data_IF_532515245855
#
_entry.id   IF_532515245855
#
_cell.length_a   1.000
_cell.length_b   1.000
_cell.length_c   1.000
_cell.angle_alpha   90.00
_cell.angle_beta   90.00
_cell.angle_gamma   90.00
#
_symmetry.space_group_name_H-M   'P 1'
#
loop_
_entity.id
_entity.type
_entity.pdbx_description
1 polymer ?
#
# COMPACT_ATOMS: atom_id res chain seq x y z
N UNK A 1 32.72 9.68 31.73
CA UNK A 1 33.58 9.55 30.63
C UNK A 1 34.28 8.38 30.25
N UNK A 2 34.47 7.51 29.38
CA UNK A 2 35.65 6.92 28.76
C UNK A 2 35.04 5.90 27.34
N UNK A 3 35.54 6.29 26.70
CA UNK A 3 35.29 5.30 25.12
C UNK A 3 34.83 3.91 25.25
N UNK A 4 34.30 3.11 24.02
CA UNK A 4 34.76 1.81 23.96
C UNK A 4 35.25 2.04 22.21
N UNK A 5 35.78 1.18 22.39
CA UNK A 5 36.51 1.04 20.75
C UNK A 5 35.67 -0.06 20.15
N UNK A 6 35.57 -0.63 18.78
CA UNK A 6 35.55 -1.42 17.43
C UNK A 6 35.77 -2.48 17.91
N UNK A 7 35.55 -3.80 17.37
CA UNK A 7 36.10 -4.96 17.48
C UNK A 7 36.04 -4.96 16.07
N UNK A 8 36.67 -5.36 14.96
CA UNK A 8 37.12 -5.37 13.35
C UNK A 8 37.11 -7.10 13.84
N UNK A 9 36.13 -8.00 12.68
CA UNK A 9 36.53 -9.24 12.47
C UNK A 9 36.46 -9.41 11.00
N UNK A 10 37.96 -9.40 10.24
CA UNK A 10 38.06 -10.06 8.92
C UNK A 10 38.15 -11.68 8.76
N UNK A 11 37.03 -12.18 7.98
CA UNK A 11 37.41 -13.11 7.59
C UNK A 11 36.92 -13.23 5.89
N UNK A 12 38.03 -14.04 5.28
CA UNK A 12 37.94 -13.72 3.80
C UNK A 12 37.24 -14.80 3.06
N UNK A 13 36.85 -14.88 1.92
CA UNK A 13 36.41 -15.28 0.81
C UNK A 13 36.17 -16.87 1.14
N UNK A 14 34.94 -17.25 0.55
CA UNK A 14 34.41 -17.43 -0.70
C UNK A 14 33.19 -17.09 -1.54
N UNK A 15 33.89 -16.87 -3.13
CA UNK A 15 32.85 -15.54 -3.34
C UNK A 15 32.42 -17.03 -4.69
N UNK A 16 30.85 -17.48 -4.93
CA UNK A 16 29.67 -18.07 -5.54
C UNK A 16 29.21 -16.88 -6.76
N UNK A 17 29.94 -16.34 -7.30
CA UNK A 17 29.22 -15.26 -8.48
C UNK A 17 28.24 -16.63 -8.95
N UNK A 18 26.90 -16.12 -8.79
CA UNK A 18 25.32 -16.46 -9.29
C UNK A 18 25.28 -15.49 -10.40
N UNK A 19 25.53 -16.34 -12.09
CA UNK A 19 25.37 -15.49 -13.42
C UNK A 19 24.27 -14.72 -13.43
N UNK A 20 24.69 -13.27 -14.08
CA UNK A 20 23.78 -12.53 -14.16
C UNK A 20 24.18 -12.91 -15.61
N UNK A 21 22.63 -13.55 -16.01
CA UNK A 21 22.72 -14.09 -17.40
C UNK A 21 22.42 -12.71 -17.77
N UNK A 22 23.34 -12.39 -19.13
CA UNK A 22 23.59 -10.67 -19.66
C UNK A 22 22.04 -11.05 -20.50
N UNK A 23 21.58 -10.35 -20.69
CA UNK A 23 20.34 -10.00 -21.36
C UNK A 23 21.28 -9.61 -22.64
N UNK A 24 21.13 -9.41 -23.99
CA UNK A 24 21.97 -8.97 -25.31
C UNK A 24 21.64 -7.49 -25.35
N UNK A 25 22.09 -6.46 -25.14
CA UNK A 25 22.34 -5.14 -25.79
C UNK A 25 21.23 -5.40 -26.95
N UNK A 26 20.56 -5.79 -27.78
CA UNK A 26 20.18 -5.14 -29.07
C UNK A 26 20.28 -3.62 -29.76
N UNK A 27 21.13 -3.40 -30.40
CA UNK A 27 21.18 -2.48 -31.07
C UNK A 27 20.45 -1.11 -31.31
N UNK A 28 20.46 0.02 -31.23
CA UNK A 28 19.70 1.22 -31.27
C UNK A 28 18.92 0.67 -32.49
N UNK A 29 17.14 0.67 -31.76
CA UNK A 29 16.44 1.35 -33.22
C UNK A 29 16.67 2.86 -34.29
N UNK A 30 16.05 2.50 -35.19
CA UNK A 30 16.91 3.52 -35.95
C UNK A 30 15.57 4.97 -35.72
N UNK A 31 16.35 6.39 -35.79
CA UNK A 31 15.54 7.15 -35.28
C UNK A 31 13.97 7.24 -35.60
N UNK A 32 13.11 7.38 -34.72
CA UNK A 32 11.72 7.57 -34.54
C UNK A 32 11.37 8.87 -35.77
N UNK A 33 10.63 8.37 -36.38
CA UNK A 33 9.73 9.57 -37.03
C UNK A 33 8.50 10.30 -36.12
N UNK A 34 8.29 11.19 -36.59
CA UNK A 34 7.47 11.63 -35.93
C UNK A 34 5.43 11.44 -35.98
N UNK A 35 5.48 10.95 -36.76
CA UNK A 35 4.34 10.34 -37.61
C UNK A 35 3.24 9.64 -37.03
N UNK A 36 4.22 8.22 -35.39
CA UNK A 36 3.46 7.51 -35.03
C UNK A 36 2.84 7.71 -33.63
N UNK A 37 3.06 8.89 -33.71
CA UNK A 37 2.78 9.37 -31.83
C UNK A 37 1.98 10.04 -31.89
N UNK A 38 0.94 9.93 -30.70
CA UNK A 38 0.04 10.69 -30.73
C UNK A 38 -0.23 11.93 -29.06
N UNK A 39 -0.44 12.93 -29.23
CA UNK A 39 -0.69 13.69 -27.64
C UNK A 39 -1.47 13.04 -26.80
N UNK A 40 -1.09 13.27 -25.23
CA UNK A 40 -1.81 12.65 -24.51
C UNK A 40 -2.18 14.18 -23.11
N UNK A 41 -2.88 14.49 -23.15
CA UNK A 41 -3.41 15.86 -22.59
C UNK A 41 -3.97 15.22 -21.19
N UNK A 42 -3.61 15.69 -20.27
CA UNK A 42 -3.64 14.92 -18.81
C UNK A 42 -4.26 16.52 -17.97
N UNK A 43 -5.21 16.99 -17.73
CA UNK A 43 -5.79 18.40 -17.21
C UNK A 43 -5.60 17.85 -15.75
N UNK A 44 -5.57 18.18 -14.65
CA UNK A 44 -5.47 18.04 -13.07
C UNK A 44 -4.82 16.99 -12.96
N UNK A 45 -3.57 17.06 -13.51
CA UNK A 45 -2.82 15.47 -13.28
C UNK A 45 -1.77 15.65 -14.10
N UNK A 46 -0.95 14.02 -14.41
CA UNK A 46 0.29 13.90 -14.58
C UNK A 46 0.33 12.86 -15.36
N UNK A 47 1.53 13.16 -16.87
CA UNK A 47 1.58 11.87 -17.63
C UNK A 47 1.14 12.21 -19.02
N UNK A 48 1.12 13.65 -18.97
CA UNK A 48 1.25 14.76 -20.33
C UNK A 48 2.29 13.88 -20.98
N UNK A 49 2.41 13.89 -22.00
CA UNK A 49 3.86 14.05 -23.18
C UNK A 49 3.16 13.43 -24.79
N UNK A 50 4.08 13.05 -25.24
CA UNK A 50 3.34 12.85 -26.74
C UNK A 50 3.85 10.72 -26.20
N UNK A 51 3.24 10.04 -27.28
CA UNK A 51 3.04 8.42 -27.01
C UNK A 51 3.11 7.64 -27.99
N UNK A 52 3.91 6.68 -28.41
CA UNK A 52 3.23 5.79 -29.65
C UNK A 52 1.93 4.73 -29.32
N UNK A 53 1.30 4.07 -30.54
CA UNK A 53 0.79 3.86 -30.42
C UNK A 53 0.68 2.57 -30.10
N UNK A 54 -0.11 1.81 -29.14
CA UNK A 54 0.79 0.40 -27.97
C UNK A 54 1.60 0.89 -26.82
N UNK A 55 2.14 2.26 -26.69
CA UNK A 55 2.21 2.19 -25.85
C UNK A 55 1.53 2.04 -24.35
N UNK A 56 1.77 1.48 -23.02
CA UNK A 56 1.45 1.45 -22.19
C UNK A 56 1.42 2.83 -21.30
N UNK A 57 0.53 3.53 -21.39
CA UNK A 57 0.31 5.06 -20.68
C UNK A 57 0.27 5.31 -19.55
N UNK A 58 0.32 5.57 -17.97
CA UNK A 58 0.41 5.80 -17.32
C UNK A 58 -0.16 7.21 -16.57
N UNK A 59 -1.05 7.24 -16.16
CA UNK A 59 -1.84 8.87 -15.08
C UNK A 59 -2.27 9.13 -14.10
N UNK A 60 -1.45 10.34 -13.33
CA UNK A 60 -1.68 10.17 -12.32
C UNK A 60 -2.51 11.40 -11.89
N UNK A 61 -3.62 11.56 -10.79
CA UNK A 61 -4.16 12.77 -10.37
C UNK A 61 -2.83 13.71 -9.69
N UNK A 62 -3.71 14.98 -10.10
CA UNK A 62 -2.88 15.97 -9.14
C UNK A 62 -3.04 15.46 -7.83
N UNK A 63 -1.47 16.12 -6.81
CA UNK A 63 -1.92 16.29 -5.54
C UNK A 63 -2.53 16.58 -4.77
N UNK A 64 -3.55 16.14 -3.41
CA UNK A 64 -5.05 16.64 -2.78
C UNK A 64 -4.48 17.07 -1.40
N UNK A 65 -5.34 17.94 -1.04
CA UNK A 65 -5.20 17.94 0.50
C UNK A 65 -5.66 17.31 1.74
N UNK A 66 -5.19 17.04 2.97
CA UNK A 66 -6.56 16.34 3.98
C UNK A 66 -7.67 16.71 4.02
N UNK A 67 -8.32 17.70 3.16
CA UNK A 67 -9.80 18.01 2.78
C UNK A 67 -10.39 17.75 1.66
N UNK A 68 -9.36 17.10 0.49
CA UNK A 68 -9.66 16.57 -1.01
C UNK A 68 -9.51 14.83 -0.83
N UNK A 69 -10.21 14.41 -1.67
CA UNK A 69 -10.04 13.25 -2.30
C UNK A 69 -10.41 13.21 -4.02
N UNK A 70 -9.50 12.56 -4.81
CA UNK A 70 -9.80 12.16 -5.78
C UNK A 70 -11.35 11.60 -6.14
N UNK A 71 -12.12 12.41 -7.24
CA UNK A 71 -13.13 11.89 -7.43
C UNK A 71 -13.49 10.63 -8.94
N UNK A 72 -12.68 11.18 -9.69
CA UNK A 72 -12.74 10.53 -10.91
C UNK A 72 -12.16 11.20 -12.09
N UNK A 73 -11.82 10.52 -12.76
CA UNK A 73 -11.26 11.26 -14.64
C UNK A 73 -12.40 11.32 -15.07
N UNK A 74 -12.71 12.07 -16.25
CA UNK A 74 -13.15 12.32 -17.21
C UNK A 74 -12.37 12.91 -18.86
N UNK A 75 -13.29 12.91 -19.60
CA UNK A 75 -12.92 12.84 -21.26
C UNK A 75 -12.76 11.65 -22.22
N UNK A 76 -11.81 11.35 -22.40
CA UNK A 76 -11.65 9.89 -23.15
C UNK A 76 -11.31 8.60 -21.66
N UNK A 77 -12.50 8.51 -21.04
CA UNK A 77 -12.73 7.37 -19.92
C UNK A 77 -12.54 5.87 -20.25
N UNK A 78 -13.03 5.99 -21.33
CA UNK A 78 -13.45 4.82 -21.73
C UNK A 78 -12.45 3.59 -21.92
N UNK A 79 -11.18 4.26 -22.29
CA UNK A 79 -9.33 3.34 -22.45
C UNK A 79 -9.09 2.58 -20.99
N UNK A 80 -9.88 3.79 -20.18
CA UNK A 80 -8.96 3.73 -19.28
C UNK A 80 -9.27 2.69 -18.08
N UNK A 81 -8.18 1.75 -17.55
CA UNK A 81 -8.57 0.49 -17.42
C UNK A 81 -9.01 0.39 -15.52
N UNK A 82 -9.28 2.02 -14.98
CA UNK A 82 -10.05 2.03 -13.47
C UNK A 82 -10.02 3.64 -13.96
N UNK A 83 -11.13 4.38 -14.51
CA UNK A 83 -11.36 5.80 -14.16
C UNK A 83 -11.67 6.50 -12.43
N UNK A 84 -11.88 5.25 -11.85
CA UNK A 84 -11.98 5.74 -10.63
C UNK A 84 -11.38 5.63 -9.73
N UNK A 85 -9.78 5.15 -10.01
CA UNK A 85 -8.35 5.16 -9.25
C UNK A 85 -7.80 6.60 -9.50
N UNK A 86 -6.83 7.51 -8.60
CA UNK A 86 -6.23 8.57 -9.14
C UNK A 86 -4.91 8.11 -9.91
N UNK A 87 -4.45 6.98 -9.81
CA UNK A 87 -3.65 6.33 -10.54
C UNK A 87 -4.11 5.67 -11.49
N UNK A 88 -4.25 5.35 -12.93
CA UNK A 88 -4.77 4.76 -13.90
C UNK A 88 -3.83 4.33 -14.90
N UNK A 89 -3.96 3.83 -16.05
CA UNK A 89 -3.69 3.41 -17.06
C UNK A 89 -4.53 2.60 -18.69
N UNK A 90 -4.15 3.10 -19.92
CA UNK A 90 -4.06 2.35 -21.17
C UNK A 90 -3.33 2.18 -22.23
N UNK A 91 -3.82 1.68 -23.00
CA UNK A 91 -2.75 1.64 -24.41
C UNK A 91 -3.55 2.87 -25.38
N UNK A 92 -2.04 3.29 -25.54
CA UNK A 92 -2.45 4.48 -26.67
C UNK A 92 -2.91 4.05 -27.93
N UNK A 93 -3.92 4.71 -28.07
CA UNK A 93 -4.73 4.97 -29.41
C UNK A 93 -4.01 5.48 -30.45
N UNK A 94 -4.18 5.10 -31.59
CA UNK A 94 -3.89 5.71 -32.84
C UNK A 94 -4.93 7.34 -33.11
N UNK A 95 -4.74 7.72 -32.24
CA UNK A 95 -5.32 9.30 -31.59
C UNK A 95 -4.78 10.35 -30.40
N UNK A 96 -5.14 11.42 -30.85
CA UNK A 96 -4.66 12.32 -29.27
C UNK A 96 -5.83 11.83 -28.24
N UNK A 97 -5.40 11.85 -26.70
CA UNK A 97 -5.77 11.53 -25.78
C UNK A 97 -6.41 12.86 -25.01
N UNK A 98 -7.47 13.61 -24.45
CA UNK A 98 -7.65 14.42 -23.30
C UNK A 98 -8.87 13.51 -22.41
N UNK A 99 -7.66 13.81 -21.09
CA UNK A 99 -8.51 13.60 -20.01
C UNK A 99 -8.19 14.09 -18.83
N UNK A 100 -9.17 14.13 -17.59
CA UNK A 100 -8.94 15.25 -16.70
C UNK A 100 -9.36 14.57 -15.40
N UNK A 101 -8.57 15.12 -14.65
CA UNK A 101 -8.41 14.88 -13.30
C UNK A 101 -9.65 15.31 -12.32
N UNK A 102 -10.48 14.89 -11.55
CA UNK A 102 -11.49 15.52 -10.62
C UNK A 102 -11.45 14.96 -9.04
N UNK A 103 -11.09 16.19 -8.45
CA UNK A 103 -11.77 16.38 -6.89
C UNK A 103 -12.33 16.22 -6.07
N UNK A 104 -13.01 15.82 -5.36
CA UNK A 104 -14.29 16.10 -4.61
C UNK A 104 -13.88 17.04 -3.21
N UNK A 105 -14.30 17.72 -2.51
CA UNK A 105 -13.77 18.31 -1.53
C UNK A 105 -14.74 17.07 0.11
N UNK A 106 -13.94 17.26 1.05
CA UNK A 106 -14.50 15.97 1.94
C UNK A 106 -14.38 16.49 3.56
N UNK A 107 -14.68 16.21 4.90
CA UNK A 107 -14.37 16.44 6.14
C UNK A 107 -12.99 16.48 6.42
N UNK A 108 -12.39 16.91 7.03
CA UNK A 108 -10.78 16.30 7.74
C UNK A 108 -11.62 14.97 8.37
N UNK A 109 -10.65 14.05 7.91
CA UNK A 109 -10.68 12.67 8.78
C UNK A 109 -9.74 12.89 9.86
N UNK A 110 -9.85 13.24 11.39
CA UNK A 110 -9.41 13.32 12.03
C UNK A 110 -9.24 12.41 13.39
N UNK A 111 -8.33 10.86 12.88
CA UNK A 111 -8.89 10.29 14.02
C UNK A 111 -8.57 10.75 15.94
N UNK A 112 -9.59 10.05 16.71
CA UNK A 112 -9.41 10.32 18.22
C UNK A 112 -8.54 9.39 18.62
N UNK A 113 -7.47 9.80 19.77
CA UNK A 113 -6.74 8.91 20.38
C UNK A 113 -6.84 8.40 21.51
N UNK A 114 -6.96 7.17 21.87
CA UNK A 114 -7.20 7.08 23.09
C UNK A 114 -6.56 5.60 23.79
N UNK A 115 -6.28 5.55 25.26
CA UNK A 115 -5.51 4.36 25.63
C UNK A 115 -6.97 3.21 25.83
N UNK A 116 -7.23 1.97 24.82
CA UNK A 116 -8.36 1.37 25.61
C UNK A 116 -7.73 -0.01 26.41
N UNK A 117 -8.25 -0.35 27.36
CA UNK A 117 -8.15 -1.77 27.35
C UNK A 117 -8.42 -3.08 27.13
N UNK A 118 -7.43 -3.38 26.40
CA UNK A 118 -7.38 -4.58 25.82
C UNK A 118 -7.82 -6.13 26.67
N UNK A 119 -7.12 -7.29 26.77
CA UNK A 119 -7.28 -8.43 27.30
C UNK A 119 -6.42 -7.80 28.71
N UNK A 120 -5.23 -8.09 28.46
CA UNK A 120 -4.08 -8.06 29.59
C UNK A 120 -3.87 -6.25 29.89
N UNK A 121 -3.52 -5.82 29.12
CA UNK A 121 -3.10 -4.31 28.91
C UNK A 121 -3.83 -3.81 28.30
N UNK A 122 -3.56 -2.22 28.35
CA UNK A 122 -3.81 -1.17 27.95
C UNK A 122 -3.44 -0.75 26.50
N UNK A 123 -4.14 -0.59 24.93
CA UNK A 123 -3.66 -0.55 23.84
C UNK A 123 -3.87 0.48 23.76
N UNK A 124 -2.98 1.40 22.31
CA UNK A 124 -3.11 2.50 21.65
C UNK A 124 -4.73 2.18 20.53
N UNK A 125 -5.27 3.45 20.62
CA UNK A 125 -6.64 3.04 19.55
C UNK A 125 -6.29 4.31 18.95
N UNK A 126 -6.92 4.37 17.41
CA UNK A 126 -7.09 5.19 16.93
C UNK A 126 -8.70 4.92 16.69
N UNK A 127 -9.18 5.94 16.67
CA UNK A 127 -10.73 5.67 15.96
C UNK A 127 -11.41 6.71 15.26
N UNK A 128 -12.15 6.74 14.40
CA UNK A 128 -13.37 7.85 13.74
C UNK A 128 -14.57 6.97 13.59
N UNK A 129 -15.57 7.46 14.07
CA UNK A 129 -17.05 7.30 13.78
C UNK A 129 -17.93 8.71 12.98
N UNK A 130 -18.31 8.19 12.18
CA UNK A 130 -19.18 9.17 11.27
C UNK A 130 -20.81 9.00 12.16
N UNK A 131 -21.34 10.05 12.42
CA UNK A 131 -22.38 9.42 13.38
C UNK A 131 -23.63 8.71 12.92
N UNK A 132 -24.19 8.75 11.59
CA UNK A 132 -24.86 7.59 11.12
C UNK A 132 -23.74 6.21 10.01
N UNK A 133 -22.54 6.04 10.87
CA UNK A 133 -22.09 5.16 10.09
C UNK A 133 -22.88 3.60 9.88
N UNK A 134 -22.27 2.98 8.53
CA UNK A 134 -23.35 2.54 8.38
C UNK A 134 -22.35 0.62 8.43
N UNK A 135 -21.06 0.88 8.76
CA UNK A 135 -20.34 -0.38 9.70
C UNK A 135 -18.77 0.50 9.71
N UNK A 136 -17.96 -0.82 10.54
CA UNK A 136 -16.76 -0.01 10.53
C UNK A 136 -15.78 -0.98 10.14
N UNK A 137 -14.32 -0.69 9.78
CA UNK A 137 -13.28 -1.02 9.36
C UNK A 137 -12.11 -1.17 9.98
N UNK A 138 -11.92 -2.20 10.40
CA UNK A 138 -10.42 -2.28 11.23
C UNK A 138 -9.21 -2.02 10.20
N UNK A 139 -8.32 -1.20 10.53
CA UNK A 139 -6.99 -1.09 9.57
C UNK A 139 -6.06 -1.61 10.42
N UNK A 140 -5.27 -2.96 9.86
CA UNK A 140 -4.45 -3.43 10.76
C UNK A 140 -2.77 -3.64 10.22
N UNK A 141 -2.01 -3.13 10.77
CA UNK A 141 -0.30 -2.85 9.97
C UNK A 141 -0.01 -4.28 10.20
N UNK A 142 1.47 -4.25 9.41
CA UNK A 142 2.49 -5.16 8.79
C UNK A 142 3.22 -5.18 10.03
N UNK A 143 4.10 -6.58 9.59
CA UNK A 143 5.10 -6.68 10.72
C UNK A 143 6.53 -5.53 11.02
N UNK A 144 6.13 -5.26 12.29
CA UNK A 144 6.92 -4.03 12.66
C UNK A 144 6.54 -2.56 12.74
N UNK A 145 5.07 -2.94 12.38
CA UNK A 145 4.33 -1.90 12.71
C UNK A 145 3.66 -1.70 13.71
N UNK A 146 2.93 -0.55 14.18
CA UNK A 146 2.02 -0.05 15.18
C UNK A 146 0.42 0.99 14.63
N UNK A 147 -0.10 1.29 15.81
CA UNK A 147 -1.02 1.89 15.57
C UNK A 147 -0.97 3.31 14.99
N UNK A 148 -0.01 3.98 15.35
CA UNK A 148 0.79 5.22 14.93
C UNK A 148 1.20 5.05 13.41
N UNK A 149 2.00 4.12 13.11
CA UNK A 149 2.40 3.95 11.66
C UNK A 149 1.13 3.85 11.04
N UNK A 150 -0.14 2.99 11.25
CA UNK A 150 -1.17 3.11 10.45
C UNK A 150 -2.02 4.28 10.01
N UNK A 151 -2.07 4.93 11.59
CA UNK A 151 -2.92 6.71 11.61
C UNK A 151 -1.94 7.52 10.87
N UNK A 152 -1.22 7.49 10.97
CA UNK A 152 -0.09 8.28 9.83
C UNK A 152 0.34 8.35 9.00
N UNK A 153 0.01 6.99 8.06
CA UNK A 153 1.08 6.14 6.92
C UNK A 153 -0.02 6.90 5.92
N UNK A 154 1.27 7.97 4.77
CA UNK A 154 -0.29 8.45 3.20
C UNK A 154 -0.91 7.71 3.11
N UNK A 155 -0.84 6.31 2.47
CA UNK A 155 -1.69 5.29 1.56
C UNK A 155 -2.66 5.09 2.48
N UNK A 156 -2.39 4.63 3.74
CA UNK A 156 -3.39 4.42 4.30
C UNK A 156 -4.37 5.21 5.06
N UNK A 157 -4.02 6.43 4.89
CA UNK A 157 -4.98 7.99 5.23
C UNK A 157 -5.77 8.37 4.03
N UNK A 158 -5.24 7.82 2.93
CA UNK A 158 -6.07 7.71 1.70
C UNK A 158 -6.89 6.85 1.72
N UNK A 159 -7.07 5.56 2.33
CA UNK A 159 -8.31 4.49 2.29
C UNK A 159 -8.97 4.88 3.36
N UNK A 160 -8.42 5.60 4.71
CA UNK A 160 -9.61 6.11 5.78
C UNK A 160 -10.34 7.16 5.16
N UNK A 161 -9.62 8.08 4.28
CA UNK A 161 -10.46 9.38 3.85
C UNK A 161 -11.94 8.57 2.83
N UNK A 162 -11.36 8.19 1.65
CA UNK A 162 -12.78 7.26 1.43
C UNK A 162 -13.43 6.38 2.18
N UNK A 163 -13.12 5.24 2.91
CA UNK A 163 -13.78 4.76 3.92
C UNK A 163 -15.17 6.05 4.78
N UNK A 164 -14.45 6.95 5.00
CA UNK A 164 -15.23 7.50 6.18
C UNK A 164 -16.26 8.59 5.31
N UNK A 165 -15.62 9.18 3.89
CA UNK A 165 -16.82 9.83 3.44
C UNK A 165 -17.65 8.85 2.68
N UNK A 166 -17.20 7.31 2.67
CA UNK A 166 -18.69 6.75 2.41
C UNK A 166 -19.28 5.81 3.92
N UNK A 167 -18.84 7.14 4.72
CA UNK A 167 -19.98 6.24 6.06
C UNK A 167 -19.48 5.18 6.83
N UNK A 168 -18.28 4.74 6.68
CA UNK A 168 -17.61 3.66 7.34
C UNK A 168 -17.08 4.18 8.90
N UNK A 169 -17.42 3.95 9.82
CA UNK A 169 -16.18 4.08 10.79
C UNK A 169 -14.93 3.19 10.87
N UNK A 170 -13.94 3.21 11.28
CA UNK A 170 -12.68 3.13 11.25
C UNK A 170 -11.93 2.77 12.93
N UNK A 171 -11.22 1.62 13.52
CA UNK A 171 -10.66 1.10 14.60
C UNK A 171 -9.45 1.00 13.97
N UNK A 172 -8.46 1.24 14.98
CA UNK A 172 -6.79 1.40 14.22
C UNK A 172 -6.47 0.60 15.88
N UNK A 173 -5.41 -0.07 15.36
CA UNK A 173 -4.67 -0.83 17.19
C UNK A 173 -3.64 -1.54 16.82
N UNK A 174 -3.02 -2.16 17.32
CA UNK A 174 -1.77 -2.97 17.52
C UNK A 174 -1.78 -4.10 17.88
N UNK A 175 -1.04 -5.27 17.29
CA UNK A 175 -0.11 -6.21 17.61
C UNK A 175 -0.05 -6.69 19.54
N UNK A 176 0.14 -7.29 20.29
CA UNK A 176 0.43 -7.54 21.54
C UNK A 176 2.01 -7.35 21.10
N UNK A 177 2.73 -7.57 20.57
CA UNK A 177 4.03 -7.47 20.56
C UNK A 177 4.44 -6.35 19.90
N UNK A 178 3.91 -5.16 19.40
CA UNK A 178 3.92 -3.97 19.10
C UNK A 178 3.82 -3.30 20.51
N UNK A 179 2.88 -3.30 21.23
CA UNK A 179 2.80 -3.06 22.38
C UNK A 179 3.62 -2.87 23.52
N UNK A 180 4.08 -4.22 23.93
CA UNK A 180 5.12 -4.74 24.56
C UNK A 180 6.56 -4.15 24.11
N UNK A 181 6.81 -3.98 23.15
CA UNK A 181 8.39 -3.98 22.33
C UNK A 181 8.95 -5.43 22.55
N UNK A 182 8.54 -6.61 23.06
CA UNK A 182 8.84 -7.93 22.73
C UNK A 182 8.31 -8.71 21.91
N UNK A 183 8.88 -9.45 21.25
CA UNK A 183 8.82 -10.91 20.20
C UNK A 183 8.41 -12.19 21.49
N UNK A 184 7.00 -12.67 21.06
CA UNK A 184 6.50 -13.42 22.00
C UNK A 184 6.90 -14.81 21.69
N UNK A 185 6.74 -14.95 20.12
CA UNK A 185 6.81 -16.11 20.01
C UNK A 185 8.81 -16.11 19.03
N UNK A 186 9.22 -15.08 19.30
CA UNK A 186 11.02 -15.79 19.05
C UNK A 186 11.06 -15.51 17.86
N UNK A 187 10.85 -14.94 16.61
CA UNK A 187 10.78 -15.16 15.48
C UNK A 187 11.19 -13.90 14.47
N UNK A 188 12.02 -13.30 15.47
CA UNK A 188 12.72 -12.23 15.34
C UNK A 188 11.66 -10.43 14.85
N UNK A 189 10.19 -10.92 15.12
CA UNK A 189 9.42 -9.77 14.66
C UNK A 189 8.76 -9.28 15.12
N UNK A 190 7.95 -7.67 15.32
CA UNK A 190 6.93 -7.59 16.39
C UNK A 190 5.72 -7.50 15.13
N UNK A 191 5.05 -8.42 15.49
CA UNK A 191 4.12 -8.23 14.51
C UNK A 191 2.29 -9.16 15.11
N UNK A 192 1.22 -9.16 14.55
CA UNK A 192 0.05 -9.85 14.82
C UNK A 192 -0.12 -11.38 15.44
N UNK A 193 -0.15 -11.88 16.28
CA UNK A 193 -0.43 -13.67 16.42
C UNK A 193 -1.64 -14.03 15.75
N UNK A 194 -0.92 -14.87 14.44
CA UNK A 194 -2.29 -15.13 13.59
C UNK A 194 -2.25 -16.45 14.06
N UNK A 195 -1.49 -16.97 15.26
CA UNK A 195 -1.85 -18.43 15.43
C UNK A 195 -1.79 -18.44 17.34
N UNK A 196 -2.63 -19.45 17.82
CA UNK A 196 -3.87 -20.24 17.30
C UNK A 196 -4.74 -19.11 17.07
N UNK A 197 -5.80 -20.22 15.84
CA UNK A 197 -6.61 -19.41 15.46
C UNK A 197 -8.20 -19.43 15.92
N UNK A 198 -8.37 -19.05 17.16
CA UNK A 198 -9.07 -18.80 18.20
C UNK A 198 -9.44 -17.36 18.91
N UNK A 199 -10.62 -17.12 19.50
CA UNK A 199 -11.23 -16.50 20.05
C UNK A 199 -11.03 -16.05 21.67
N UNK A 200 -10.27 -17.37 22.86
CA UNK A 200 -9.97 -16.96 23.82
C UNK A 200 -9.02 -17.29 24.34
N UNK A 201 -7.78 -17.69 23.57
CA UNK A 201 -6.12 -18.23 23.94
C UNK A 201 -5.60 -16.92 23.43
N UNK A 202 -5.90 -16.61 22.01
CA UNK A 202 -4.72 -15.86 20.93
C UNK A 202 -5.08 -14.45 21.72
N UNK A 203 -3.93 -13.70 22.08
CA UNK A 203 -4.43 -12.36 22.76
C UNK A 203 -4.28 -11.24 21.58
N UNK A 204 -4.52 -11.04 20.01
CA UNK A 204 -4.80 -9.77 19.88
C UNK A 204 -6.32 -10.35 19.22
N UNK A 205 -6.70 -11.48 18.85
CA UNK A 205 -7.86 -11.56 18.69
C UNK A 205 -9.02 -11.07 19.76
N UNK A 206 -8.39 -11.49 21.43
CA UNK A 206 -9.28 -10.94 22.10
C UNK A 206 -8.67 -9.84 22.75
N UNK A 207 -8.07 -8.60 22.08
CA UNK A 207 -7.67 -7.49 22.26
C UNK A 207 -8.67 -7.32 21.35
N UNK A 208 -9.04 -7.30 19.89
CA UNK A 208 -10.04 -6.85 19.18
C UNK A 208 -11.57 -6.74 19.63
N UNK A 209 -11.74 -8.24 20.24
CA UNK A 209 -13.25 -8.41 20.67
C UNK A 209 -13.35 -7.32 21.89
N UNK A 210 -12.26 -7.38 22.71
CA UNK A 210 -12.62 -6.03 24.17
C UNK A 210 -12.63 -4.71 23.92
N UNK A 211 -11.38 -4.49 22.46
CA UNK A 211 -11.87 -2.92 22.15
C UNK A 211 -12.87 -2.43 21.59
N UNK A 212 -13.30 -3.61 20.83
CA UNK A 212 -14.88 -3.62 20.13
C UNK A 212 -15.98 -3.39 20.62
N UNK A 213 -15.91 -4.36 21.98
CA UNK A 213 -17.17 -4.54 23.15
C UNK A 213 -17.45 -2.61 23.88
N UNK A 214 -15.90 -2.26 24.15
CA UNK A 214 -15.83 -1.06 24.61
C UNK A 214 -16.54 -0.07 23.76
N UNK A 215 -16.50 0.03 22.18
CA UNK A 215 -17.20 0.84 21.69
C UNK A 215 -18.87 0.92 21.42
N UNK A 216 -19.50 -0.83 21.88
CA UNK A 216 -20.34 -1.03 21.95
C UNK A 216 -20.74 -0.95 23.47
N UNK A 217 -20.59 -1.01 24.50
CA UNK A 217 -20.43 -0.38 26.01
C UNK A 217 -20.81 1.17 25.65
N UNK A 218 -20.13 2.22 25.04
CA UNK A 218 -20.22 3.31 24.82
C UNK A 218 -20.93 3.76 24.10
N UNK A 219 -21.90 3.02 22.91
CA UNK A 219 -22.93 3.39 22.14
C UNK A 219 -22.34 3.99 21.26
N UNK A 220 -21.33 4.13 20.88
CA UNK A 220 -20.60 4.73 19.11
C UNK A 220 -21.19 3.77 18.56
N UNK A 221 -20.70 2.66 18.17
CA UNK A 221 -21.46 1.43 17.38
C UNK A 221 -22.37 0.55 17.90
N UNK A 222 -22.61 -0.33 17.38
CA UNK A 222 -23.52 -1.48 18.18
C UNK A 222 -23.42 -2.60 17.42
N UNK A 223 -23.45 -4.05 17.59
CA UNK A 223 -23.20 -5.55 17.27
C UNK A 223 -24.48 -5.63 15.96
N UNK A 224 -25.59 -4.90 16.09
CA UNK A 224 -26.16 -5.31 14.18
C UNK A 224 -24.90 -4.26 13.34
N UNK A 225 -24.15 -3.30 13.27
CA UNK A 225 -23.50 -2.49 12.48
C UNK A 225 -22.40 -3.99 11.47
N UNK A 226 -22.65 -4.01 10.53
CA UNK A 226 -21.51 -4.84 9.99
C UNK A 226 -20.11 -4.15 10.61
N UNK A 227 -19.00 -5.69 10.52
CA UNK A 227 -17.84 -5.05 11.12
C UNK A 227 -16.92 -5.62 9.40
N UNK A 228 -15.80 -5.00 9.52
CA UNK A 228 -14.87 -5.24 8.30
C UNK A 228 -13.26 -5.43 8.58
N UNK A 229 -12.39 -6.03 7.77
CA UNK A 229 -11.26 -5.81 8.10
C UNK A 229 -10.15 -5.35 6.95
N UNK A 230 -8.94 -4.81 7.12
CA UNK A 230 -8.51 -4.41 5.95
C UNK A 230 -6.86 -4.26 6.68
N UNK A 231 -5.92 -5.19 6.45
CA UNK A 231 -4.46 -5.17 6.61
C UNK A 231 -3.53 -5.69 5.75
N UNK A 232 -2.55 -4.92 5.88
CA UNK A 232 -0.97 -5.26 4.73
C UNK A 232 0.09 -6.56 5.63
N UNK A 233 0.37 -7.23 4.51
CA UNK A 233 1.39 -7.74 5.42
C UNK A 233 1.15 -9.20 6.06
N UNK A 234 1.60 -9.29 7.33
CA UNK A 234 1.14 -9.93 8.33
C UNK A 234 -0.32 -9.44 8.93
N UNK A 235 -0.49 -8.24 8.75
CA UNK A 235 -1.89 -7.44 9.22
C UNK A 235 -3.14 -8.28 8.09
N UNK A 236 -2.54 -8.53 7.03
CA UNK A 236 -3.39 -8.89 5.91
C UNK A 236 -3.92 -10.40 5.99
N UNK A 237 -2.55 -11.16 6.58
CA UNK A 237 -2.84 -12.26 7.23
C UNK A 237 -3.97 -12.46 8.28
N UNK A 238 -3.70 -11.66 9.29
CA UNK A 238 -4.28 -11.45 10.19
C UNK A 238 -5.81 -11.11 10.21
N UNK A 239 -5.84 -10.03 8.97
CA UNK A 239 -7.57 -9.72 8.59
C UNK A 239 -8.12 -10.62 8.05
N UNK A 240 -7.37 -11.71 7.46
CA UNK A 240 -7.79 -13.13 6.46
C UNK A 240 -8.75 -13.96 8.12
N UNK A 241 -7.55 -14.23 9.14
CA UNK A 241 -8.49 -14.96 10.40
C UNK A 241 -9.22 -13.94 11.24
N UNK A 242 -9.32 -12.89 11.44
CA UNK A 242 -10.07 -12.02 12.30
C UNK A 242 -11.21 -11.94 11.50
N UNK A 243 -11.38 -11.56 10.71
CA UNK A 243 -12.69 -11.86 9.10
C UNK A 243 -13.41 -12.89 9.73
N UNK A 244 -12.55 -14.05 9.59
CA UNK A 244 -13.33 -15.32 9.61
C UNK A 244 -13.48 -15.96 11.05
N UNK A 245 -13.20 -16.00 12.10
CA UNK A 245 -13.39 -16.01 13.51
C UNK A 245 -14.58 -15.33 14.28
N UNK A 246 -14.85 -13.81 13.64
CA UNK A 246 -15.95 -12.87 14.08
C UNK A 246 -16.83 -12.73 13.05
N UNK A 247 -17.07 -13.70 11.89
CA UNK A 247 -17.83 -13.57 11.54
C UNK A 247 -18.26 -11.95 10.24
N UNK A 248 -17.01 -11.34 9.99
CA UNK A 248 -17.13 -10.44 9.66
C UNK A 248 -17.87 -10.17 8.42
N UNK A 249 -18.22 -9.23 7.08
CA UNK A 249 -19.17 -9.33 6.48
C UNK A 249 -18.22 -9.25 5.32
N UNK A 250 -16.91 -8.52 5.46
CA UNK A 250 -15.47 -9.33 4.12
C UNK A 250 -14.38 -8.69 4.99
N UNK A 251 -13.45 -9.25 4.41
CA UNK A 251 -11.98 -8.77 4.14
C UNK A 251 -11.31 -8.65 3.16
N UNK A 252 -10.03 -7.85 3.98
CA UNK A 252 -9.16 -7.27 2.50
C UNK A 252 -8.27 -7.76 3.21
N UNK A 253 -6.70 -8.09 2.35
CA UNK A 253 -5.42 -8.20 2.43
C UNK A 253 -4.93 -7.49 1.42
N UNK A 254 -4.02 -6.36 2.20
CA UNK A 254 -2.88 -6.15 1.02
C UNK A 254 -1.28 -6.91 1.12
N UNK A 255 -0.52 -7.37 0.05
CA UNK A 255 0.65 -8.10 0.16
C UNK A 255 0.52 -9.12 1.31
N UNK A 256 -0.57 -9.56 0.98
CA UNK A 256 -0.73 -10.96 1.75
C UNK A 256 -2.03 -11.86 1.32
N UNK A 257 -1.25 -13.88 1.25
CA UNK A 257 -1.81 -14.34 0.66
C UNK A 257 -3.06 -15.06 0.95
N UNK A 258 -3.65 -15.25 2.54
CA UNK A 258 -4.54 -15.71 3.53
C UNK A 258 -3.86 -17.28 3.63
N UNK A 259 -3.88 -18.08 4.28
CA UNK A 259 -3.71 -19.59 4.65
C UNK A 259 -4.59 -20.05 3.62
N UNK A 260 -4.11 -21.30 2.83
CA UNK A 260 -4.71 -21.98 2.42
C UNK A 260 -5.65 -22.84 2.57
N UNK A 261 -5.50 -23.71 3.89
CA UNK A 261 -6.36 -24.22 4.93
C UNK A 261 -7.14 -22.95 4.97
N UNK A 262 -7.43 -21.74 5.46
CA UNK A 262 -8.60 -20.77 5.85
C UNK A 262 -9.17 -20.82 4.72
N UNK A 263 -8.56 -21.19 3.54
CA UNK A 263 -9.23 -20.84 1.88
C UNK A 263 -10.35 -21.55 1.69
N UNK A 264 -9.93 -22.58 2.37
CA UNK A 264 -10.64 -24.19 2.22
C UNK A 264 -12.22 -23.91 3.43
N UNK A 265 -11.62 -23.37 4.41
CA UNK A 265 -12.81 -23.05 5.51
C UNK A 265 -13.53 -22.07 5.71
N UNK A 266 -13.22 -20.90 4.98
CA UNK A 266 -13.55 -19.42 5.38
C UNK A 266 -15.13 -19.38 4.45
N UNK A 267 -16.31 -18.68 5.28
CA UNK A 267 -17.32 -18.50 4.36
C UNK A 267 -17.55 -17.11 4.40
N UNK A 268 -16.37 -16.44 4.70
CA UNK A 268 -16.24 -14.76 4.15
C UNK A 268 -16.02 -14.16 3.18
N UNK A 269 -16.43 -13.36 2.40
CA UNK A 269 -16.09 -12.83 1.46
C UNK A 269 -14.45 -12.25 1.51
N UNK A 270 -13.45 -12.34 0.48
CA UNK A 270 -12.37 -11.93 0.68
C UNK A 270 -11.90 -11.26 -0.37
N UNK A 271 -11.16 -10.24 -0.63
CA UNK A 271 -10.71 -9.62 -1.83
C UNK A 271 -8.78 -9.64 -1.34
N UNK A 272 -8.12 -9.95 -2.28
CA UNK A 272 -6.27 -9.89 -2.26
C UNK A 272 -6.10 -8.94 -3.19
N UNK A 273 -5.43 -7.84 -2.59
CA UNK A 273 -4.58 -6.65 -3.16
C UNK A 273 -3.30 -7.42 -3.11
N UNK A 274 -2.30 -7.46 -4.33
CA UNK A 274 -1.38 -8.52 -4.21
C UNK A 274 -0.22 -7.30 -5.21
N UNK A 275 1.49 -6.98 -4.67
CA UNK A 275 2.08 -6.58 -5.69
C UNK A 275 3.37 -7.29 -6.21
N UNK A 276 3.28 -7.44 -7.85
CA UNK A 276 3.77 -8.38 -8.48
C UNK A 276 5.24 -8.18 -8.58
N UNK A 277 5.75 -7.90 -8.10
CA UNK A 277 6.96 -7.76 -7.92
C UNK A 277 7.46 -7.57 -6.45
N UNK A 278 6.76 -7.72 -4.94
CA UNK A 278 6.81 -7.92 -4.18
C UNK A 278 8.28 -8.34 -3.53
N UNK A 279 9.23 -7.91 -2.87
CA UNK A 279 10.40 -8.63 -2.54
C UNK A 279 10.68 -9.45 -1.38
N UNK A 280 9.46 -9.43 -0.63
CA UNK A 280 9.51 -9.62 0.67
C UNK A 280 9.52 -11.65 0.61
N UNK A 281 9.87 -12.20 1.33
CA UNK A 281 10.63 -13.37 1.23
C UNK A 281 9.41 -14.75 1.25
N UNK A 282 8.29 -13.89 2.07
CA UNK A 282 7.11 -14.40 3.04
C UNK A 282 5.85 -14.34 2.19
N UNK A 283 6.01 -13.41 1.11
CA UNK A 283 5.11 -12.94 -0.13
C UNK A 283 5.57 -13.14 -1.41
N UNK A 284 6.43 -12.13 -1.87
CA UNK A 284 7.09 -12.37 -3.28
C UNK A 284 6.36 -13.62 -4.56
N UNK A 285 7.34 -14.12 -5.34
CA UNK A 285 6.02 -14.71 -6.16
C UNK A 285 5.20 -15.92 -5.86
N UNK A 286 5.48 -16.54 -5.12
CA UNK A 286 4.59 -17.60 -4.33
C UNK A 286 3.70 -17.17 -3.81
N UNK A 287 3.74 -16.19 -2.54
CA UNK A 287 2.76 -15.70 -2.15
C UNK A 287 1.63 -14.89 -3.10
N UNK A 288 2.13 -14.34 -3.98
CA UNK A 288 0.82 -13.98 -5.00
C UNK A 288 0.69 -14.86 -6.03
N UNK A 289 0.93 -16.03 -5.88
CA UNK A 289 0.16 -17.52 -7.00
C UNK A 289 -0.36 -17.90 -5.77
N UNK A 290 0.05 -17.81 -4.58
CA UNK A 290 -0.88 -18.58 -3.20
C UNK A 290 -2.22 -17.69 -3.30
N UNK A 291 -2.22 -16.43 -2.97
CA UNK A 291 -2.68 -15.24 -3.13
C UNK A 291 -4.28 -15.86 -4.07
N UNK A 292 -3.92 -15.70 -5.47
CA UNK A 292 -4.18 -16.03 -6.59
C UNK A 292 -5.11 -17.32 -6.51
N UNK A 293 -4.80 -18.43 -5.98
CA UNK A 293 -5.44 -20.11 -5.78
C UNK A 293 -5.97 -19.83 -4.60
N UNK A 294 -6.15 -19.24 -3.48
CA UNK A 294 -7.15 -19.13 -2.78
C UNK A 294 -8.20 -17.99 -2.96
N UNK A 295 -8.24 -16.79 -3.73
CA UNK A 295 -9.66 -16.51 -4.92
C UNK A 295 -9.80 -17.42 -5.22
N UNK A 296 -9.05 -18.07 -6.26
CA UNK A 296 -9.85 -19.28 -7.08
C UNK A 296 -10.90 -20.55 -6.29
N UNK A 297 -10.02 -20.84 -5.09
CA UNK A 297 -10.93 -22.08 -4.14
C UNK A 297 -12.22 -20.67 -3.40
N UNK A 298 -11.87 -19.81 -2.97
CA UNK A 298 -13.45 -19.15 -2.34
C UNK A 298 -14.07 -19.30 -3.75
N UNK A 299 -13.92 -18.52 -4.53
CA UNK A 299 -14.99 -18.56 -5.59
C UNK A 299 -15.58 -20.19 -6.21
N UNK A 300 -14.29 -20.88 -6.14
CA UNK A 300 -15.34 -22.24 -6.57
C UNK A 300 -16.06 -22.93 -5.63
N UNK A 301 -16.19 -22.32 -3.93
CA UNK A 301 -16.75 -22.68 -3.21
C UNK A 301 -18.42 -21.90 -3.14
N UNK A 302 -18.33 -20.84 -3.93
CA UNK A 302 -19.21 -20.01 -3.97
C UNK A 302 -19.31 -19.02 -3.26
N UNK A 303 -17.54 -18.36 -2.71
CA UNK A 303 -17.75 -17.61 -1.32
C UNK A 303 -17.46 -16.81 -2.39
N UNK A 304 -17.55 -15.27 -2.15
CA UNK A 304 -17.29 -13.75 -2.81
C UNK A 304 -15.60 -13.69 -2.88
N UNK A 305 -14.71 -13.61 -4.26
CA UNK A 305 -13.56 -13.42 -3.88
C UNK A 305 -12.97 -12.44 -5.19
N UNK A 306 -12.11 -11.24 -4.54
CA UNK A 306 -11.55 -10.91 -6.03
C UNK A 306 -10.29 -10.81 -5.40
N UNK A 307 -9.18 -11.00 -7.06
CA UNK A 307 -7.83 -10.66 -7.08
C UNK A 307 -7.41 -9.43 -7.75
N UNK A 308 -6.49 -9.01 -7.01
CA UNK A 308 -5.97 -7.53 -7.75
C UNK A 308 -4.11 -7.63 -7.56
N UNK A 309 -3.68 -7.70 -8.88
CA UNK A 309 -1.89 -7.38 -8.52
C UNK A 309 -1.77 -5.83 -9.39
N UNK A 310 -1.04 -5.48 -8.46
CA UNK A 310 -0.95 -4.17 -9.02
C UNK A 310 0.54 -4.12 -9.67
N UNK A 311 0.97 -3.56 -10.39
CA UNK A 311 2.00 -3.91 -12.02
C UNK A 311 3.41 -2.26 -11.09
N UNK A 312 3.95 -2.46 -11.88
CA UNK A 312 4.90 -1.16 -11.99
C UNK A 312 4.31 0.18 -12.45
N UNK A 313 5.25 0.95 -12.18
CA UNK A 313 4.67 2.23 -12.69
C UNK A 313 5.74 3.26 -13.33
N UNK A 314 5.95 4.07 -13.85
CA UNK A 314 7.00 5.05 -13.84
C UNK A 314 6.68 5.88 -12.91
N UNK A 315 8.11 6.27 -12.08
CA UNK A 315 7.98 7.63 -11.53
C UNK A 315 7.82 9.14 -12.32
N UNK A 316 6.76 9.60 -11.81
CA UNK A 316 6.54 11.12 -12.11
C UNK A 316 6.95 12.02 -11.05
N UNK A 317 7.43 13.34 -12.14
CA UNK A 317 8.53 13.92 -11.25
C UNK A 317 8.17 14.71 -9.54
N UNK A 318 6.34 14.98 -9.58
CA UNK A 318 5.84 15.02 -8.72
C UNK A 318 5.11 13.86 -7.52
N UNK A 319 5.54 13.34 -7.36
CA UNK A 319 5.65 12.01 -7.09
C UNK A 319 5.58 11.98 -5.31
N UNK A 320 7.08 12.88 -4.82
CA UNK A 320 7.39 12.60 -3.79
C UNK A 320 6.47 14.12 -2.82
N UNK A 321 6.13 15.24 -3.80
CA UNK A 321 5.50 15.94 -3.30
C UNK A 321 4.04 15.48 -2.49
N UNK A 322 3.47 14.41 -3.05
CA UNK A 322 2.14 13.75 -3.01
C UNK A 322 1.60 13.91 -1.26
N UNK A 323 2.49 14.02 -0.16
CA UNK A 323 2.03 14.12 1.07
C UNK A 323 2.19 15.94 1.48
N UNK A 324 2.37 16.83 0.57
CA UNK A 324 2.09 18.05 0.71
C UNK A 324 3.71 18.67 1.84
N UNK A 325 4.26 18.05 2.39
CA UNK A 325 5.74 18.27 3.13
C UNK A 325 6.57 18.42 2.46
N UNK A 326 7.12 18.26 1.06
CA UNK A 326 7.47 18.11 -0.05
C UNK A 326 7.11 18.94 -0.84
N UNK A 327 7.97 20.11 -1.32
CA UNK A 327 7.40 20.79 -2.69
C UNK A 327 7.28 19.99 -3.98
N UNK A 328 6.69 20.95 -4.55
CA UNK A 328 6.88 20.29 -6.46
C UNK A 328 8.37 20.33 -6.89
N UNK A 329 8.26 21.46 -7.02
CA UNK A 329 10.31 21.77 -7.35
C UNK A 329 11.10 21.06 -6.61
N UNK A 330 11.00 20.67 -5.56
CA UNK A 330 12.39 19.76 -4.66
C UNK A 330 11.64 18.13 -5.33
N UNK A 331 10.73 18.39 -4.90
CA UNK A 331 10.22 16.34 -5.66
C UNK A 331 10.41 16.31 -7.44
N UNK A 332 10.37 17.66 -7.91
CA UNK A 332 11.47 17.56 -9.60
C UNK A 332 13.07 17.30 -9.54
N UNK A 333 13.23 18.01 -7.95
CA UNK A 333 14.83 18.36 -8.23
C UNK A 333 15.59 16.96 -7.59
N UNK A 334 14.58 16.50 -6.64
CA UNK A 334 14.88 14.64 -6.30
C UNK A 334 15.09 14.12 -7.43
N UNK A 335 13.53 14.09 -8.36
CA UNK A 335 13.81 13.06 -9.71
C UNK A 335 14.60 13.02 -10.27
N UNK A 336 14.76 14.24 -10.79
CA UNK A 336 16.00 14.53 -12.06
C UNK A 336 17.44 14.19 -11.45
N UNK A 337 17.81 13.92 -9.79
CA UNK A 337 18.84 13.53 -9.36
C UNK A 337 18.94 11.76 -9.35
N UNK A 338 17.92 11.40 -8.90
CA UNK A 338 17.56 9.88 -9.13
C UNK A 338 18.21 9.56 -11.06
N UNK A 339 17.21 10.35 -11.73
CA UNK A 339 17.74 9.74 -13.31
C UNK A 339 18.85 9.98 -13.67
N UNK A 340 19.45 11.36 -13.20
CA UNK A 340 20.78 11.58 -13.65
C UNK A 340 21.75 10.42 -13.35
N UNK A 341 21.62 9.77 -11.64
CA UNK A 341 22.61 9.20 -11.28
C UNK A 341 21.90 7.26 -11.92
N UNK A 342 21.22 7.48 -12.95
CA UNK A 342 21.31 6.27 -13.42
C UNK A 342 20.20 5.19 -12.79
N UNK A 343 19.07 5.74 -11.69
CA UNK A 343 18.56 5.00 -11.16
C UNK A 343 17.20 4.83 -12.04
N UNK A 344 16.88 6.01 -12.99
CA UNK A 344 15.79 5.48 -13.69
C UNK A 344 16.14 5.22 -14.90
N UNK A 345 15.35 4.36 -15.87
CA UNK A 345 15.64 4.27 -17.30
C UNK A 345 14.97 5.26 -18.24
N UNK A 346 14.86 5.08 -19.47
CA UNK A 346 14.53 5.88 -20.36
C UNK A 346 12.94 6.29 -20.52
N UNK A 347 12.27 5.80 -19.77
CA UNK A 347 10.48 5.59 -19.56
C UNK A 347 10.27 5.75 -18.20
N UNK A 348 11.54 6.45 -17.20
CA UNK A 348 11.42 6.78 -15.65
C UNK A 348 10.83 5.52 -14.94
N UNK A 349 10.73 4.29 -15.03
CA UNK A 349 10.61 3.43 -14.46
C UNK A 349 11.99 3.26 -13.81
N UNK A 350 11.99 3.12 -12.25
CA UNK A 350 12.80 3.02 -11.39
C UNK A 350 13.46 1.41 -11.55
N UNK A 351 14.79 1.40 -11.37
CA UNK A 351 15.87 0.54 -11.86
C UNK A 351 15.95 0.06 -10.33
N UNK A 352 16.04 -1.31 -10.36
CA UNK A 352 15.70 -2.68 -8.80
C UNK A 352 14.90 -1.40 -7.70
N UNK A 353 16.06 -1.81 -6.20
CA UNK A 353 14.63 -1.26 -5.28
C UNK A 353 15.06 -0.06 -4.57
N UNK A 354 14.36 0.26 -3.24
CA UNK A 354 14.93 1.44 -2.85
C UNK A 354 16.19 1.31 -1.89
N UNK A 355 16.54 -0.02 -1.42
CA UNK A 355 17.54 -0.52 -0.91
C UNK A 355 18.87 -0.15 -1.83
N UNK A 356 18.54 -1.12 -2.96
CA UNK A 356 19.88 -0.50 -3.73
C UNK A 356 19.97 1.57 -3.97
N UNK A 357 19.53 2.29 -3.64
CA UNK A 357 19.81 3.21 -3.77
C UNK A 357 20.18 4.10 -2.37
N UNK A 358 19.61 3.87 -1.59
CA UNK A 358 19.64 3.90 0.16
C UNK A 358 21.05 3.81 0.41
N UNK A 359 21.62 2.30 0.15
CA UNK A 359 23.02 1.94 0.14
C UNK A 359 23.86 2.77 -0.59
N UNK A 360 23.46 3.19 -1.90
CA UNK A 360 24.31 4.64 -2.42
C UNK A 360 24.57 6.16 -1.91
N UNK A 361 23.57 6.15 -1.91
CA UNK A 361 23.06 7.43 -0.90
C UNK A 361 23.61 7.54 0.21
N UNK A 362 24.25 6.64 0.96
CA UNK A 362 24.84 6.42 2.83
C UNK A 362 25.87 6.16 1.97
N UNK A 363 26.56 6.00 1.26
CA UNK A 363 28.01 5.43 0.82
C UNK A 363 28.69 6.90 0.36
N UNK A 364 28.01 7.88 -0.49
CA UNK A 364 28.51 8.94 -0.61
C UNK A 364 27.09 9.76 -0.79
N UNK A 365 26.74 10.20 0.32
CA UNK A 365 25.72 11.40 0.63
C UNK A 365 26.07 12.82 -0.28
N UNK A 366 27.30 13.41 -0.62
CA UNK A 366 27.81 14.77 -1.16
C UNK A 366 27.56 14.29 -2.49
N UNK A 367 26.85 12.88 -3.86
CA UNK A 367 26.66 12.96 -4.53
C UNK A 367 25.21 13.26 -4.75
N UNK A 368 24.49 13.52 -3.52
CA UNK A 368 22.65 13.78 -3.87
C UNK A 368 22.41 14.90 -3.31
N UNK A 369 22.72 15.75 -3.43
CA UNK A 369 22.27 17.09 -2.64
C UNK A 369 20.86 17.57 -2.42
N UNK A 370 20.37 17.15 -3.61
CA UNK A 370 18.72 17.37 -3.68
C UNK A 370 17.92 15.98 -2.31
N UNK A 371 18.00 14.97 -2.54
CA UNK A 371 18.21 14.13 -1.41
C UNK A 371 18.80 14.03 0.04
N UNK A 372 19.72 14.87 0.01
CA UNK A 372 20.77 15.52 1.47
C UNK A 372 19.88 16.10 2.15
N UNK A 373 19.35 17.03 0.70
CA UNK A 373 18.01 18.22 1.59
C UNK A 373 17.16 17.63 2.13
N UNK A 374 16.99 16.89 1.94
CA UNK A 374 15.83 15.80 2.89
C UNK A 374 15.41 16.05 4.28
N UNK A 375 14.75 16.08 5.00
CA UNK A 375 14.39 15.68 6.74
C UNK A 375 14.46 13.82 6.37
N UNK A 376 14.72 13.40 7.80
CA UNK A 376 14.59 12.07 7.55
C UNK A 376 13.54 11.60 7.32
N UNK A 377 12.20 11.93 7.55
CA UNK A 377 10.93 11.57 7.38
C UNK A 377 10.59 11.94 5.87
N UNK A 378 11.08 13.47 5.15
CA UNK A 378 10.93 13.06 3.50
C UNK A 378 11.37 11.83 2.70
N UNK A 379 12.80 11.91 3.41
CA UNK A 379 13.56 10.68 2.84
C UNK A 379 12.64 9.36 3.31
N UNK A 380 11.89 8.85 4.34
CA UNK A 380 11.47 7.59 4.46
C UNK A 380 10.33 7.92 3.59
N UNK A 381 9.84 8.98 3.44
CA UNK A 381 8.55 8.92 2.64
C UNK A 381 8.51 8.87 0.80
N UNK A 382 9.96 9.26 0.38
CA UNK A 382 10.78 9.52 -0.81
C UNK A 382 10.75 8.06 -1.36
N UNK A 383 11.34 6.83 -0.09
CA UNK A 383 11.39 5.77 -0.26
C UNK A 383 10.43 4.78 -0.52
N UNK A 384 9.82 4.96 -0.04
CA UNK A 384 7.75 4.42 -0.09
C UNK A 384 7.35 4.66 -1.38
N UNK A 385 7.45 5.84 -1.50
CA UNK A 385 7.20 6.11 -2.99
C UNK A 385 7.54 5.45 -3.97
N UNK A 386 9.34 5.21 -4.01
CA UNK A 386 10.33 4.25 -4.69
C UNK A 386 9.70 3.06 -5.27
N UNK A 387 9.26 2.51 -3.74
CA UNK A 387 9.08 1.09 -3.00
C UNK A 387 7.38 1.24 -4.04
N UNK A 388 6.80 1.86 -4.11
CA UNK A 388 5.07 1.62 -4.80
C UNK A 388 5.11 1.98 -6.29
N UNK A 389 6.30 2.73 -6.45
CA UNK A 389 6.95 2.87 -8.40
C UNK A 389 7.10 1.59 -8.87
N UNK A 390 7.62 0.57 -7.99
CA UNK A 390 8.62 -0.71 -8.59
C UNK A 390 7.40 -2.28 -7.95
N UNK A 391 6.32 -1.92 -7.24
CA UNK A 391 5.54 -2.21 -7.22
C UNK A 391 6.13 -3.46 -5.69
N UNK A 392 6.86 -2.92 -4.94
CA UNK A 392 7.63 -3.85 -3.72
C UNK A 392 6.00 -3.57 -2.96
N UNK A 393 6.36 -4.27 -1.51
CA UNK A 393 5.64 -4.55 -0.03
C UNK A 393 5.50 -4.00 0.56
N UNK A 394 4.28 -3.36 0.13
CA UNK A 394 3.91 -1.95 0.66
C UNK A 394 2.39 -1.86 0.66
N UNK A 395 1.85 -1.07 1.52
CA UNK A 395 0.26 -0.75 1.55
C UNK A 395 0.49 0.15 0.44
N UNK A 396 -1.02 0.24 -0.32
CA UNK A 396 -0.60 1.48 -1.58
C UNK A 396 -2.18 1.58 -1.98
N UNK A 397 -2.55 3.22 -2.33
CA UNK A 397 -4.00 3.90 -2.60
C UNK A 397 -4.20 3.15 -4.09
N UNK A 398 -3.32 2.90 -4.79
CA UNK A 398 -4.01 2.41 -6.16
C UNK A 398 -5.43 1.72 -6.73
N UNK A 399 -5.60 1.29 -5.70
CA UNK A 399 -7.19 -0.09 -5.23
C UNK A 399 -7.48 0.25 -4.02
N UNK A 400 -7.92 1.48 -3.85
CA UNK A 400 -8.77 2.29 -2.83
C UNK A 400 -9.90 2.26 -2.93
N UNK A 401 -10.56 2.66 -4.22
CA UNK A 401 -12.19 2.52 -4.82
C UNK A 401 -12.18 1.06 -5.08
N UNK A 402 -11.45 0.01 -5.40
CA UNK A 402 -11.51 -1.05 -5.65
C UNK A 402 -12.14 -1.94 -4.57
N UNK A 403 -11.54 -1.81 -3.39
CA UNK A 403 -11.53 -2.07 -1.96
C UNK A 403 -12.92 -1.15 -1.02
N UNK A 404 -13.23 -0.14 -1.62
CA UNK A 404 -14.33 0.88 -1.25
C UNK A 404 -15.21 -0.46 -1.44
N UNK A 405 -15.59 -0.41 -3.13
CA UNK A 405 -16.26 -1.15 -3.61
C UNK A 405 -16.90 -2.70 -2.97
N UNK A 406 -15.95 -3.14 -3.12
CA UNK A 406 -15.76 -4.67 -2.44
C UNK A 406 -16.17 -4.74 -1.00
N UNK A 407 -15.50 -3.74 -0.08
CA UNK A 407 -16.42 -3.59 1.30
C UNK A 407 -18.28 -3.32 0.91
N UNK A 408 -18.05 -2.66 0.45
CA UNK A 408 -19.68 -2.27 0.37
C UNK A 408 -20.53 -3.27 -0.49
N UNK A 409 -20.61 -3.91 -1.87
CA UNK A 409 -21.11 -4.87 -2.57
C UNK A 409 -20.46 -6.35 -2.42
N UNK A 410 -19.34 -6.34 -2.69
CA UNK A 410 -18.70 -8.00 -2.17
C UNK A 410 -18.37 -8.21 -3.55
N UNK A 411 -19.48 -8.95 -4.63
CA UNK A 411 -19.36 -9.56 -5.59
C UNK A 411 -21.03 -9.13 -6.44
N UNK A 412 -21.41 -8.56 -5.67
CA UNK A 412 -22.64 -7.88 -6.49
C UNK A 412 -22.27 -6.94 -7.22
#
# INVERSE_FOLDING_TARGET
MRSLLICLSVLCFISCKKNADAVPVSQNPPPVTTLDSFAVTVNNGYGSARYKTGDTVHIFSVAYTNTQLFDKWTGDISLLNNFGEWHTWFIMPGRNITVTGTLKNITLVTFQFEQIRGRDRLKPVYSYFPPAHKGFVYLLHGSGGNAMNVAQNYEFNQLSKELVTDGYGIIITEAEEATTGVDIDGDGKLRWATTPADTLNNVDYVNIRTITDTFYNRAVTNRAKPRYSVGMSNGGSFSSILSYLYNFKAGVSYCAQMGNVLAQLSNVPFQFCMARFDNNVNVGTAGNTEALSNSTTLTGRGICSKYFIKERAPLYPERFARRGDISIAKSQAVFAELKSKGFLDAKNYFIGFSPAFISAFQANPALFPETGSLTILQVAFMLEQIDLSVSDHQMYSDYNKVTLRFLNQQCM
#
